data_IF_193520750343
#
_entry.id   IF_193520750343
#
_cell.length_a   1.000
_cell.length_b   1.000
_cell.length_c   1.000
_cell.angle_alpha   90.00
_cell.angle_beta   90.00
_cell.angle_gamma   90.00
#
_symmetry.space_group_name_H-M   'P 1'
#
loop_
_entity.id
_entity.type
_entity.pdbx_description
1 polymer ?
#
# COMPACT_ATOMS: atom_id res chain seq x y z
N UNK A 1 -13.57 -12.51 2.62
CA UNK A 1 -13.24 -11.86 3.85
C UNK A 1 -12.83 -12.91 5.09
N UNK A 2 -11.37 -12.75 5.39
CA UNK A 2 -11.27 -14.12 6.37
C UNK A 2 -11.45 -13.62 7.54
N UNK A 3 -12.49 -14.65 8.14
CA UNK A 3 -13.05 -14.69 9.14
C UNK A 3 -12.23 -14.67 10.54
N UNK A 4 -11.06 -15.32 10.47
CA UNK A 4 -9.86 -14.80 11.56
C UNK A 4 -8.18 -14.52 10.94
N UNK A 5 -8.21 -12.89 10.89
CA UNK A 5 -7.05 -12.41 10.52
C UNK A 5 -5.89 -12.96 11.62
N UNK A 6 -6.33 -12.88 12.55
CA UNK A 6 -5.87 -13.17 14.30
C UNK A 6 -4.93 -14.57 13.92
N UNK A 7 -5.77 -15.45 13.54
CA UNK A 7 -5.58 -16.79 13.70
C UNK A 7 -4.20 -16.84 12.48
N UNK A 8 -4.34 -16.78 11.57
CA UNK A 8 -3.41 -16.34 10.37
C UNK A 8 -1.73 -15.95 10.81
N UNK A 9 -2.24 -14.59 11.61
CA UNK A 9 -1.17 -14.09 11.50
C UNK A 9 0.10 -14.81 12.85
N UNK A 10 -0.84 -15.43 13.58
CA UNK A 10 -0.21 -15.99 14.73
C UNK A 10 0.72 -17.38 14.30
N UNK A 11 -0.22 -18.13 12.88
CA UNK A 11 0.61 -19.17 12.41
C UNK A 11 2.12 -19.09 11.38
N UNK A 12 2.17 -17.42 10.83
CA UNK A 12 3.31 -17.20 10.19
C UNK A 12 4.43 -16.74 11.02
N UNK A 13 4.70 -16.69 12.18
CA UNK A 13 5.42 -15.95 12.99
C UNK A 13 6.81 -17.12 12.53
N UNK A 14 8.15 -16.25 12.16
CA UNK A 14 9.21 -16.73 11.89
C UNK A 14 9.92 -16.71 13.23
N UNK A 15 10.82 -17.64 13.37
CA UNK A 15 11.70 -17.44 14.58
C UNK A 15 12.65 -16.37 14.26
N UNK A 16 12.98 -15.79 15.53
CA UNK A 16 13.97 -14.50 16.00
C UNK A 16 13.27 -13.54 15.14
N UNK A 17 12.60 -13.06 14.55
CA UNK A 17 11.64 -11.93 14.43
C UNK A 17 10.64 -11.28 15.54
N UNK A 18 10.85 -10.48 15.85
CA UNK A 18 9.47 -9.20 16.29
C UNK A 18 8.21 -9.05 15.08
N UNK A 19 6.95 -9.69 15.55
CA UNK A 19 6.17 -9.59 14.88
C UNK A 19 4.92 -8.85 15.70
N UNK A 20 4.55 -7.25 14.13
CA UNK A 20 3.40 -5.90 14.88
C UNK A 20 2.81 -6.25 14.06
N UNK A 21 1.55 -5.49 14.27
CA UNK A 21 0.43 -4.91 13.28
C UNK A 21 0.34 -3.66 13.24
N UNK A 22 0.28 -2.82 12.17
CA UNK A 22 0.02 -1.56 12.09
C UNK A 22 -1.31 -1.59 11.38
N UNK A 23 -1.86 -0.43 12.21
CA UNK A 23 -3.03 -0.09 10.96
C UNK A 23 -3.17 1.61 10.86
N UNK A 24 -3.57 2.23 9.28
CA UNK A 24 -3.82 3.42 9.57
C UNK A 24 -4.62 3.75 8.26
N UNK A 25 -5.91 4.13 9.26
CA UNK A 25 -6.90 3.88 8.15
C UNK A 25 -7.37 2.50 7.49
N UNK A 26 -7.81 2.69 6.23
CA UNK A 26 -8.22 1.09 5.54
C UNK A 26 -6.76 -0.16 5.54
N UNK A 27 -5.38 0.43 5.60
CA UNK A 27 -4.12 0.16 5.47
C UNK A 27 -3.35 -0.98 6.59
N UNK A 28 -3.58 -2.15 6.03
CA UNK A 28 -3.23 -2.87 7.62
C UNK A 28 -2.77 -3.89 7.59
N UNK A 29 -1.37 -3.73 8.05
CA UNK A 29 -0.27 -4.67 7.42
C UNK A 29 0.28 -5.24 9.16
N UNK A 30 0.83 -6.84 8.76
CA UNK A 30 1.41 -7.86 9.64
C UNK A 30 2.70 -7.34 9.08
N UNK A 31 3.62 -7.12 10.04
CA UNK A 31 5.45 -7.14 9.98
C UNK A 31 5.89 -7.81 10.52
N UNK A 32 7.08 -8.63 10.43
CA UNK A 32 7.76 -8.70 10.60
C UNK A 32 9.25 -8.86 10.86
N UNK A 33 9.61 -8.64 11.42
CA UNK A 33 11.14 -7.69 11.35
C UNK A 33 12.41 -7.84 12.53
N UNK A 34 13.47 -7.60 12.94
CA UNK A 34 14.45 -7.66 13.80
C UNK A 34 14.18 -7.16 15.13
N UNK A 35 13.53 -6.01 14.75
CA UNK A 35 13.20 -4.95 16.17
C UNK A 35 11.81 -4.79 15.76
N UNK A 36 10.92 -4.27 17.06
CA UNK A 36 9.45 -3.20 16.53
C UNK A 36 9.92 -2.15 15.57
N UNK A 37 9.26 -2.15 14.51
CA UNK A 37 9.37 -1.04 13.93
C UNK A 37 7.71 -0.02 13.64
N UNK A 38 7.07 -0.38 14.78
CA UNK A 38 5.94 -0.35 14.41
C UNK A 38 5.47 1.84 14.19
N UNK A 39 6.16 2.24 15.46
CA UNK A 39 6.05 3.65 14.65
C UNK A 39 6.67 4.30 13.39
N UNK A 40 8.12 3.91 13.14
CA UNK A 40 8.37 4.55 11.80
C UNK A 40 7.25 3.95 10.73
N UNK A 41 7.11 2.63 10.53
CA UNK A 41 6.21 1.94 9.64
C UNK A 41 4.69 2.62 9.43
N UNK A 42 4.24 3.17 11.03
CA UNK A 42 3.15 4.17 10.60
C UNK A 42 3.33 5.43 10.15
N UNK A 43 4.38 6.35 10.54
CA UNK A 43 5.04 7.43 9.55
C UNK A 43 4.82 7.48 8.26
N UNK A 44 5.34 6.18 7.39
CA UNK A 44 5.56 5.96 6.56
C UNK A 44 4.75 5.48 5.59
N UNK A 45 3.52 4.83 6.51
CA UNK A 45 2.22 4.46 5.95
C UNK A 45 1.37 5.43 5.45
N UNK A 46 2.00 6.09 6.43
CA UNK A 46 0.81 7.85 6.59
C UNK A 46 1.55 8.61 5.68
N UNK A 47 2.94 8.82 5.42
CA UNK A 47 3.68 9.79 4.35
C UNK A 47 2.93 9.34 2.59
N UNK A 48 3.00 7.92 3.02
CA UNK A 48 2.66 8.11 1.12
C UNK A 48 1.44 7.65 1.15
N UNK A 49 0.26 7.48 1.85
CA UNK A 49 -1.41 7.53 1.76
C UNK A 49 -1.59 8.93 1.66
N UNK A 50 -0.77 9.67 2.12
CA UNK A 50 -0.92 11.12 1.65
C UNK A 50 -0.22 11.81 0.44
N UNK A 51 0.60 10.98 -0.15
CA UNK A 51 0.86 11.46 -1.64
C UNK A 51 -0.09 10.93 -2.37
N UNK A 52 -0.36 9.80 -2.24
CA UNK A 52 -1.63 9.01 -3.14
C UNK A 52 -3.07 9.69 -2.93
N UNK A 53 -4.13 10.16 -1.41
CA UNK A 53 -4.64 11.00 -1.53
C UNK A 53 -4.59 12.38 -2.09
N UNK A 54 -3.56 12.86 -1.43
CA UNK A 54 -3.12 14.17 -2.60
C UNK A 54 -3.14 14.07 -4.21
N UNK A 55 -2.25 12.88 -4.72
CA UNK A 55 -3.24 12.80 -5.90
C UNK A 55 -4.33 12.29 -6.89
N UNK A 56 -4.80 11.89 -5.62
CA UNK A 56 -6.17 11.70 -6.02
C UNK A 56 -7.12 13.00 -6.11
N UNK A 57 -7.01 13.77 -5.23
CA UNK A 57 -7.50 15.08 -4.96
C UNK A 57 -7.73 15.59 -6.22
N UNK A 58 -6.07 15.73 -7.10
CA UNK A 58 -5.66 16.56 -8.43
C UNK A 58 -6.17 16.02 -9.35
N UNK A 59 -6.20 14.81 -9.73
CA UNK A 59 -6.65 13.59 -10.41
C UNK A 59 -7.74 12.71 -9.84
N UNK A 60 -8.59 13.48 -9.76
CA UNK A 60 -9.72 11.85 -8.95
C UNK A 60 -10.23 10.38 -10.07
N UNK A 61 -10.11 10.71 -11.56
CA UNK A 61 -9.88 9.36 -12.35
C UNK A 61 -8.95 8.45 -11.78
N UNK A 62 -7.93 8.74 -11.40
CA UNK A 62 -6.84 8.28 -10.68
C UNK A 62 -7.48 6.80 -9.66
N UNK A 63 -8.53 7.26 -8.67
CA UNK A 63 -9.08 6.43 -7.72
C UNK A 63 -9.88 5.17 -8.67
N UNK A 64 -10.99 6.03 -9.15
CA UNK A 64 -11.52 4.98 -10.27
C UNK A 64 -11.22 4.25 -11.39
N UNK A 65 -10.45 4.59 -11.97
CA UNK A 65 -9.94 3.98 -13.43
C UNK A 65 -10.10 2.20 -13.57
N UNK A 66 -10.37 1.63 -13.99
CA UNK A 66 -10.64 0.54 -14.26
C UNK A 66 -9.62 -0.15 -15.37
N UNK A 67 -8.71 1.18 -16.41
CA UNK A 67 -8.19 0.68 -17.69
C UNK A 67 -7.05 1.80 -17.10
N UNK A 68 -5.53 1.45 -17.58
CA UNK A 68 -4.23 2.14 -17.74
C UNK A 68 -4.67 3.99 -18.06
N UNK A 69 -4.47 4.57 -16.88
CA UNK A 69 -4.25 6.36 -17.39
C UNK A 69 -2.90 6.69 -18.37
N UNK A 70 -2.52 7.92 -18.69
CA UNK A 70 -1.89 8.49 -18.85
C UNK A 70 -0.79 8.86 -17.84
N UNK A 71 0.90 8.27 -18.32
CA UNK A 71 1.84 8.65 -17.17
C UNK A 71 1.82 9.90 -16.97
N UNK A 72 1.96 10.64 -16.17
CA UNK A 72 2.24 11.88 -15.81
C UNK A 72 3.55 12.16 -16.09
N UNK A 73 4.16 13.33 -16.24
CA UNK A 73 5.30 13.88 -16.62
C UNK A 73 6.27 13.93 -15.38
N UNK A 74 5.55 14.45 -14.24
CA UNK A 74 6.31 14.51 -12.47
C UNK A 74 4.87 13.99 -11.79
N UNK A 75 5.27 13.46 -10.49
CA UNK A 75 4.36 12.78 -9.73
C UNK A 75 5.37 11.93 -8.48
N UNK A 76 4.84 11.38 -7.28
CA UNK A 76 5.55 10.73 -6.38
C UNK A 76 5.87 9.31 -7.07
N UNK A 77 6.96 8.95 -6.43
CA UNK A 77 7.32 7.62 -7.03
C UNK A 77 6.09 6.68 -6.70
N UNK A 78 5.59 6.01 -5.59
CA UNK A 78 4.33 5.74 -5.33
C UNK A 78 3.60 5.34 -6.84
N UNK A 79 3.29 6.89 -6.71
CA UNK A 79 1.93 6.97 -7.81
C UNK A 79 2.39 6.55 -9.07
N UNK A 80 3.89 6.81 -9.75
CA UNK A 80 4.28 6.00 -10.93
C UNK A 80 4.58 4.60 -10.89
N UNK A 81 5.08 4.14 -9.66
CA UNK A 81 4.93 2.09 -9.79
C UNK A 81 3.20 2.05 -9.97
N UNK A 82 2.55 3.01 -9.23
CA UNK A 82 1.03 1.95 -9.23
C UNK A 82 0.48 1.98 -10.84
N UNK A 83 0.77 3.37 -11.58
CA UNK A 83 0.55 3.66 -12.32
C UNK A 83 1.47 2.44 -14.05
N UNK A 84 2.64 2.27 -13.35
CA UNK A 84 3.06 1.51 -14.64
C UNK A 84 2.78 0.13 -14.19
N UNK A 85 2.65 0.10 -13.10
CA UNK A 85 2.34 -1.32 -12.94
C UNK A 85 0.92 -1.69 -13.41
N UNK A 86 -0.18 -0.94 -13.30
CA UNK A 86 -1.48 -0.50 -13.78
C UNK A 86 -0.71 -1.11 -15.80
N UNK A 87 -0.70 -0.59 -16.31
CA UNK A 87 0.06 -0.47 -17.42
C UNK A 87 0.60 -1.07 -17.91
N UNK A 88 0.98 -2.29 -17.41
CA UNK A 88 2.12 -3.20 -17.88
C UNK A 88 0.91 -4.33 -18.22
N UNK A 89 -0.32 -4.93 -17.51
CA UNK A 89 -1.17 -5.65 -17.33
C UNK A 89 -2.73 -4.93 -17.96
N UNK A 90 -2.58 -3.87 -18.43
CA UNK A 90 -3.73 -3.17 -19.08
C UNK A 90 -4.99 -2.79 -17.85
N UNK A 91 -4.75 -2.81 -16.64
CA UNK A 91 -5.42 -1.91 -15.55
C UNK A 91 -5.25 -0.77 -14.77
N UNK A 92 -6.67 -0.41 -14.35
CA UNK A 92 -6.01 1.12 -13.62
C UNK A 92 -5.24 0.69 -12.60
N UNK A 93 -4.62 2.18 -12.12
CA UNK A 93 -3.34 2.18 -11.00
C UNK A 93 -4.23 1.49 -9.64
N UNK A 94 -4.93 1.89 -8.98
CA UNK A 94 -5.13 1.36 -7.46
C UNK A 94 -5.27 -0.56 -7.53
N UNK A 95 -5.02 -0.76 -8.95
CA UNK A 95 -5.33 -2.38 -8.50
C UNK A 95 -3.76 -2.71 -8.15
N UNK A 96 -2.85 -1.75 -8.35
CA UNK A 96 -1.76 -2.28 -7.90
C UNK A 96 -1.33 -1.48 -6.78
N UNK A 97 -2.49 -0.70 -5.47
CA UNK A 97 -1.80 -0.13 -4.59
C UNK A 97 -1.35 -0.55 -2.90
N UNK A 98 -1.69 -2.01 -2.92
CA UNK A 98 -1.38 -2.66 -1.62
C UNK A 98 0.11 -3.51 -2.55
N UNK A 99 0.53 -3.55 -3.23
CA UNK A 99 2.57 -3.91 -3.26
C UNK A 99 3.10 -2.50 -3.93
N UNK A 100 2.67 -1.75 -4.08
CA UNK A 100 3.55 -1.20 -4.82
C UNK A 100 4.29 0.10 -2.99
#
# INVERSE_FOLDING_TARGET
MFEDRRRYRRQHKKPGLVSFDITVKETNLNIQAETDLSDPAIRVALKYRQYIETHILEYPEFADALSPLPLPRIAPAIVMDMMEAGKKVNVGPMAAVAGA
#
